data_IF_954095215125
#
_entry.id   IF_954095215125
#
_cell.length_a   1.000
_cell.length_b   1.000
_cell.length_c   1.000
_cell.angle_alpha   90.00
_cell.angle_beta   90.00
_cell.angle_gamma   90.00
#
_symmetry.space_group_name_H-M   'P 1'
#
loop_
_entity.id
_entity.type
_entity.pdbx_description
1 polymer ?
#
# COMPACT_ATOMS: atom_id res chain seq x y z
N UNK A 1 -2.50 0.15 12.74
CA UNK A 1 -3.09 -0.92 12.50
C UNK A 1 -2.16 -1.54 11.40
N UNK A 2 -1.61 -2.63 11.31
CA UNK A 2 -0.63 -2.82 10.17
C UNK A 2 -1.64 -4.06 9.45
N UNK A 3 -1.52 -3.87 8.17
CA UNK A 3 -2.30 -4.85 7.52
C UNK A 3 -1.16 -5.23 6.29
N UNK A 4 -0.51 -6.70 5.86
CA UNK A 4 -0.24 -7.32 4.96
C UNK A 4 -1.04 -7.44 3.42
N UNK A 5 0.10 -6.80 2.52
CA UNK A 5 -0.77 -6.80 1.34
C UNK A 5 0.21 -7.83 0.70
N UNK A 6 -1.05 -8.88 0.00
CA UNK A 6 -0.30 -9.95 -1.38
C UNK A 6 -0.89 -10.21 -2.00
N UNK A 7 -0.03 -10.22 -3.28
CA UNK A 7 -0.23 -10.38 -4.53
C UNK A 7 0.20 -12.10 -5.23
N UNK A 8 -0.41 -12.77 -5.89
CA UNK A 8 0.22 -13.73 -6.05
C UNK A 8 0.57 -14.50 -5.37
N UNK A 9 0.75 -14.71 -4.15
CA UNK A 9 1.34 -15.64 -3.12
C UNK A 9 2.62 -14.48 -2.67
N UNK A 10 2.93 -13.16 -3.14
CA UNK A 10 3.94 -12.71 -3.11
C UNK A 10 3.71 -11.71 -2.20
N UNK A 11 4.63 -11.20 -1.45
CA UNK A 11 4.39 -10.09 -0.01
C UNK A 11 4.42 -8.73 -0.72
N UNK A 12 3.83 -8.19 -1.22
CA UNK A 12 3.86 -6.64 -2.38
C UNK A 12 3.97 -5.65 -1.37
N UNK A 13 3.71 -5.38 0.27
CA UNK A 13 3.80 -4.75 0.74
C UNK A 13 3.46 -4.59 2.20
N UNK A 14 2.98 -2.87 2.65
CA UNK A 14 2.37 -2.73 4.33
C UNK A 14 1.51 -1.83 3.91
N UNK A 15 0.20 -2.07 4.60
CA UNK A 15 -0.56 -1.15 4.92
C UNK A 15 -0.92 -0.54 6.76
N UNK A 16 -0.32 0.86 6.77
CA UNK A 16 -0.67 1.14 7.82
C UNK A 16 -1.78 2.24 8.22
N UNK A 17 -2.43 2.59 9.16
CA UNK A 17 -2.88 4.00 9.49
C UNK A 17 -1.97 4.67 10.48
N UNK A 18 -1.32 6.09 10.17
CA UNK A 18 -0.44 6.46 10.32
C UNK A 18 -0.81 8.13 10.95
N UNK A 19 -0.53 8.55 11.87
CA UNK A 19 -0.41 9.35 13.21
C UNK A 19 -1.80 8.93 13.94
N UNK A 20 -2.41 10.28 14.53
CA UNK A 20 -3.55 10.05 15.45
C UNK A 20 -5.04 10.54 14.78
N UNK A 21 -4.86 10.77 13.63
CA UNK A 21 -5.87 10.57 12.82
C UNK A 21 -6.47 9.11 11.61
N UNK A 22 -7.54 8.55 12.90
CA UNK A 22 -7.81 6.91 12.38
C UNK A 22 -7.96 7.02 10.40
N UNK A 23 -7.92 8.22 9.75
CA UNK A 23 -7.94 8.39 8.45
C UNK A 23 -6.79 7.94 7.48
N UNK A 24 -5.98 8.51 7.70
CA UNK A 24 -4.49 8.65 7.16
C UNK A 24 -4.02 7.27 7.22
N UNK A 25 -4.14 7.11 6.16
CA UNK A 25 -3.39 5.98 5.89
C UNK A 25 -1.57 5.71 4.86
N UNK A 26 -0.90 5.11 5.34
CA UNK A 26 0.44 4.99 4.34
C UNK A 26 0.68 3.30 3.56
N UNK A 27 1.22 3.50 2.48
CA UNK A 27 0.83 2.07 1.89
C UNK A 27 3.11 2.40 1.59
N UNK A 28 3.49 1.00 2.06
CA UNK A 28 4.72 1.17 1.46
C UNK A 28 4.94 -0.14 0.96
N UNK A 29 5.67 -0.50 -0.30
CA UNK A 29 6.15 -1.90 -0.93
C UNK A 29 7.30 -2.43 0.14
N UNK A 30 6.95 -3.86 0.03
CA UNK A 30 7.72 -4.38 0.84
C UNK A 30 9.18 -3.96 -0.23
N UNK A 31 10.34 -4.34 0.27
CA UNK A 31 12.05 -3.52 -0.26
C UNK A 31 12.46 -5.08 -1.38
N UNK A 32 11.84 -6.29 -1.17
CA UNK A 32 12.08 -7.28 -2.69
C UNK A 32 11.09 -6.83 -3.69
N UNK A 33 10.06 -6.27 -3.48
CA UNK A 33 9.23 -6.31 -4.49
C UNK A 33 9.91 -5.70 -5.90
N UNK A 34 9.43 -6.54 -7.02
CA UNK A 34 9.90 -6.46 -8.50
C UNK A 34 8.82 -5.31 -9.29
N UNK A 35 9.34 -4.35 -10.02
CA UNK A 35 8.28 -3.80 -10.85
C UNK A 35 7.28 -4.70 -11.42
N UNK A 36 7.35 -5.65 -11.68
CA UNK A 36 6.57 -6.72 -12.06
C UNK A 36 5.49 -7.19 -11.20
N UNK A 37 5.54 -6.81 -10.15
CA UNK A 37 4.55 -7.14 -8.50
C UNK A 37 3.86 -5.94 -7.89
N UNK A 38 3.94 -5.03 -9.00
CA UNK A 38 2.96 -3.79 -8.48
C UNK A 38 2.06 -4.29 -8.41
N UNK A 39 1.26 -3.61 -7.15
CA UNK A 39 -0.32 -3.99 -6.65
C UNK A 39 -1.01 -3.47 -8.10
N UNK A 40 -0.93 -2.40 -8.96
CA UNK A 40 -1.77 -1.80 -10.13
C UNK A 40 -0.59 -0.59 -10.58
N UNK A 41 -1.06 -0.64 -12.05
CA UNK A 41 -0.33 0.06 -13.09
C UNK A 41 -0.38 1.22 -12.59
N UNK A 42 -1.35 1.29 -11.90
CA UNK A 42 -1.69 3.22 -11.71
C UNK A 42 -0.88 3.18 -10.28
N UNK A 43 -0.47 2.51 -9.37
CA UNK A 43 0.30 2.76 -8.35
C UNK A 43 1.24 1.94 -8.57
N UNK A 44 2.39 2.58 -9.50
CA UNK A 44 4.00 1.94 -9.60
C UNK A 44 4.76 1.96 -8.57
N UNK A 45 5.57 0.87 -8.01
CA UNK A 45 6.30 0.31 -7.22
C UNK A 45 7.71 1.70 -6.72
N UNK A 46 7.14 2.37 -5.51
CA UNK A 46 8.16 2.96 -4.96
C UNK A 46 8.37 2.42 -3.60
N UNK A 47 9.30 2.38 -3.08
CA UNK A 47 10.12 1.84 -1.96
C UNK A 47 9.71 2.73 -0.49
N UNK A 48 9.99 4.63 -1.14
CA UNK A 48 9.18 5.53 0.08
C UNK A 48 7.62 5.25 -0.17
N UNK A 49 7.52 5.02 1.25
CA UNK A 49 6.14 4.87 1.80
C UNK A 49 5.22 6.24 1.34
N UNK A 50 3.81 6.11 0.50
CA UNK A 50 2.79 7.08 0.31
C UNK A 50 2.25 7.33 1.24
N UNK A 51 2.22 8.48 1.74
CA UNK A 51 0.75 8.87 2.82
C UNK A 51 -0.13 9.27 2.18
N UNK A 52 -1.44 9.01 2.43
CA UNK A 52 -2.83 9.10 2.05
C UNK A 52 -3.58 10.08 3.00
N UNK A 53 -3.99 11.19 3.21
CA UNK A 53 -4.20 11.73 4.06
C UNK A 53 -6.12 11.69 4.43
N UNK A 54 -6.53 11.30 3.14
CA UNK A 54 -8.07 11.21 2.89
C UNK A 54 -8.09 9.89 3.26
N UNK A 55 -7.62 8.90 3.29
CA UNK A 55 -7.98 7.52 3.46
C UNK A 55 -7.17 6.48 2.77
N UNK A 56 -7.74 5.72 2.41
CA UNK A 56 -6.68 4.91 1.82
C UNK A 56 -6.67 5.11 0.28
N UNK A 57 -5.44 4.59 -0.38
CA UNK A 57 -5.12 5.07 -2.12
C UNK A 57 -5.97 4.04 -2.60
N UNK A 58 -7.06 4.67 -4.10
CA UNK A 58 -7.93 4.63 -4.78
C UNK A 58 -7.84 2.89 -5.18
N UNK A 59 -6.88 2.55 -5.89
CA UNK A 59 -6.30 1.01 -5.94
C UNK A 59 -6.70 0.70 -4.35
N UNK A 60 -6.19 0.92 -3.92
CA UNK A 60 -6.76 -0.55 -2.42
C UNK A 60 -8.53 -0.22 -2.07
N UNK A 61 -8.55 1.20 -2.58
CA UNK A 61 -10.70 1.55 -2.34
C UNK A 61 -11.40 0.46 -2.72
N UNK A 62 -10.77 0.37 -4.59
CA UNK A 62 -11.67 -0.27 -5.27
C UNK A 62 -12.15 -2.02 -4.64
N UNK A 63 -11.12 -2.30 -3.43
CA UNK A 63 -11.66 -3.93 -3.01
C UNK A 63 -12.50 -3.95 -2.13
N UNK A 64 -13.38 -3.02 -1.72
CA UNK A 64 -14.11 -3.03 -0.75
C UNK A 64 -16.01 -3.18 -1.39
#
# INVERSE_FOLDING_TARGET
>A
MMLEVWSDGVLSGRLDRVGSDPRRCAFAYDPSARPSEEVSLTMPLKLAGDEYPDGLHPVLQMNL
#
